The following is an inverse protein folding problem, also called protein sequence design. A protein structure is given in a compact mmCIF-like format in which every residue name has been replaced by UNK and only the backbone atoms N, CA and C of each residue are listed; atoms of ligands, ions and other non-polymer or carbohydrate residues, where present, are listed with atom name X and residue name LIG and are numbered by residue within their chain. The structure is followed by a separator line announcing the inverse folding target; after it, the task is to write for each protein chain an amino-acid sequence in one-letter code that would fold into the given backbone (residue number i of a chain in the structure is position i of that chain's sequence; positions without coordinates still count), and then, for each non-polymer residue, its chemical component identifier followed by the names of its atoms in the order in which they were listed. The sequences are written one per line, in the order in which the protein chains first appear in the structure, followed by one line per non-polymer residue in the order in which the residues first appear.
data_IF_471637597733
#
_entry.id   IF_471637597733
#
_cell.length_a   1.000
_cell.length_b   1.000
_cell.length_c   1.000
_cell.angle_alpha   90.00
_cell.angle_beta   90.00
_cell.angle_gamma   90.00
#
_symmetry.space_group_name_H-M   'P 1'
#
loop_
_entity.id
_entity.type
_entity.pdbx_description
1 polymer ?
#
# COMPACT_ATOMS: atom_id res chain seq x y z
N UNK A 1 -20.90 3.01 21.36
CA UNK A 1 -20.52 2.39 20.19
C UNK A 1 -19.80 3.13 18.98
N UNK A 2 -19.02 4.01 18.71
CA UNK A 2 -18.53 5.00 18.30
C UNK A 2 -17.76 4.29 16.64
N UNK A 3 -18.45 4.45 15.88
CA UNK A 3 -18.20 4.88 14.72
C UNK A 3 -17.07 4.00 13.77
N UNK A 4 -17.65 3.35 13.27
CA UNK A 4 -16.99 2.21 11.91
C UNK A 4 -17.36 3.36 10.83
N UNK A 5 -17.60 4.43 10.74
CA UNK A 5 -17.80 5.73 9.83
C UNK A 5 -16.56 6.66 9.63
N UNK A 6 -16.29 6.97 10.79
CA UNK A 6 -15.39 8.05 10.57
C UNK A 6 -13.58 7.83 9.89
N UNK A 7 -13.66 5.80 9.60
CA UNK A 7 -12.38 5.46 8.20
C UNK A 7 -12.75 5.90 7.40
N UNK A 8 -14.21 5.93 7.54
CA UNK A 8 -14.62 5.75 5.83
C UNK A 8 -14.49 7.13 4.91
N UNK A 9 -14.44 8.02 5.88
CA UNK A 9 -14.93 9.76 5.69
C UNK A 9 -13.10 10.13 5.22
N UNK A 10 -12.37 10.22 6.78
CA UNK A 10 -11.05 10.08 6.95
C UNK A 10 -10.07 9.77 6.09
N UNK A 11 -10.36 8.59 5.44
CA UNK A 11 -9.33 8.08 4.68
C UNK A 11 -9.50 8.58 2.92
N UNK A 12 -10.54 9.21 2.82
CA UNK A 12 -11.06 9.96 1.18
C UNK A 12 -10.41 11.04 0.87
N UNK A 13 -9.87 11.91 2.26
CA UNK A 13 -9.20 13.24 1.47
C UNK A 13 -7.69 12.82 1.91
N UNK A 14 -7.13 11.80 2.90
CA UNK A 14 -5.54 11.75 2.63
C UNK A 14 -5.30 11.45 1.59
N UNK A 15 -3.75 12.16 1.62
CA UNK A 15 -2.62 11.65 0.12
C UNK A 15 -2.25 10.28 0.54
N UNK A 16 -2.63 9.42 -0.02
CA UNK A 16 -1.83 8.03 0.12
C UNK A 16 -0.20 8.10 0.44
N UNK A 17 0.59 9.31 -0.22
CA UNK A 17 1.90 9.29 -0.03
C UNK A 17 2.42 9.94 1.10
N UNK A 18 1.50 10.71 1.78
CA UNK A 18 1.67 11.33 3.25
C UNK A 18 1.07 9.97 4.20
N UNK A 19 0.01 9.03 4.07
CA UNK A 19 0.30 7.88 5.15
C UNK A 19 1.11 7.14 5.13
N UNK A 20 1.09 6.72 3.61
CA UNK A 20 2.25 5.86 3.63
C UNK A 20 4.19 6.61 3.97
N UNK A 21 4.42 7.41 3.90
CA UNK A 21 5.69 8.48 4.74
C UNK A 21 5.52 8.59 6.03
N UNK A 22 4.29 8.39 6.65
CA UNK A 22 3.55 8.21 7.90
C UNK A 22 3.62 6.84 8.86
N UNK A 23 3.86 6.00 8.26
CA UNK A 23 4.08 4.32 8.53
C UNK A 23 5.17 3.91 8.10
N UNK A 24 6.24 3.57 7.19
CA UNK A 24 7.54 3.69 6.61
C UNK A 24 8.54 4.59 6.68
N UNK A 25 8.23 5.94 6.89
CA UNK A 25 9.44 7.14 6.83
C UNK A 25 10.14 7.25 5.55
N UNK A 26 11.26 7.43 5.92
CA UNK A 26 12.11 7.55 4.73
C UNK A 26 12.11 8.82 3.66
N UNK A 27 12.90 9.04 2.45
CA UNK A 27 12.66 10.20 1.53
C UNK A 27 10.92 10.71 1.38
N UNK A 28 10.89 11.82 1.16
CA UNK A 28 9.37 12.05 0.68
C UNK A 28 10.03 11.73 -0.92
N UNK A 29 8.50 10.82 -1.54
CA UNK A 29 8.17 10.60 -2.86
C UNK A 29 8.00 11.51 -4.29
N UNK A 30 8.83 11.50 -4.87
CA UNK A 30 8.57 12.35 -6.37
C UNK A 30 7.47 11.79 -6.65
N UNK A 31 6.89 13.15 -7.37
CA UNK A 31 5.19 13.20 -7.76
C UNK A 31 5.13 11.80 -8.58
N UNK A 32 3.82 11.73 -8.17
CA UNK A 32 3.28 10.04 -8.82
C UNK A 32 3.65 8.74 -8.27
N UNK A 33 5.05 8.45 -7.37
CA UNK A 33 5.35 7.05 -6.96
C UNK A 33 4.53 6.93 -5.06
N UNK A 34 4.87 5.79 -4.91
CA UNK A 34 4.94 5.39 -3.14
C UNK A 34 6.46 5.83 -2.76
N UNK A 35 6.68 6.07 -1.11
CA UNK A 35 7.88 6.31 -0.75
C UNK A 35 8.70 4.72 -0.94
N UNK A 36 10.00 5.03 -1.39
CA UNK A 36 10.99 3.94 -1.69
C UNK A 36 11.18 2.74 -0.64
N UNK A 37 10.91 3.66 0.40
CA UNK A 37 10.63 2.29 1.84
C UNK A 37 9.77 1.70 2.05
N UNK A 38 8.38 1.91 1.74
CA UNK A 38 6.74 1.40 1.44
C UNK A 38 6.81 0.98 0.45
N UNK A 39 7.62 1.27 -0.71
CA UNK A 39 7.81 0.01 -2.40
C UNK A 39 8.17 -1.07 -1.90
N UNK A 40 9.86 -1.16 -1.38
CA UNK A 40 10.04 -2.20 -0.95
C UNK A 40 9.66 -2.99 0.11
N UNK A 41 9.32 -1.91 1.21
CA UNK A 41 8.41 -3.15 1.80
C UNK A 41 7.55 -4.28 1.31
N UNK A 42 6.83 -3.55 0.47
CA UNK A 42 5.77 -3.72 -0.11
C UNK A 42 6.09 -5.24 -1.30
N UNK A 43 7.17 -5.22 -1.41
CA UNK A 43 7.17 -6.07 -2.76
C UNK A 43 8.13 -7.18 -1.94
N UNK A 44 8.84 -7.03 -0.76
CA UNK A 44 8.90 -8.13 -0.28
C UNK A 44 8.15 -8.75 0.73
N UNK A 45 7.19 -7.72 0.87
CA UNK A 45 6.33 -8.61 1.63
C UNK A 45 5.33 -9.58 0.35
N UNK A 46 5.13 -9.38 -0.50
CA UNK A 46 4.23 -9.61 -1.25
C UNK A 46 5.07 -11.02 -2.39
N UNK A 47 6.93 -10.49 -2.46
CA UNK A 47 6.91 -12.23 -2.59
C UNK A 47 7.49 -13.31 -1.52
N UNK A 48 7.05 -13.16 0.07
CA UNK A 48 6.68 -14.07 0.79
C UNK A 48 5.46 -14.74 0.53
N UNK A 49 4.35 -14.22 0.68
CA UNK A 49 3.20 -14.74 0.31
C UNK A 49 2.46 -15.02 -1.21
N UNK A 50 3.09 -14.58 -2.09
CA UNK A 50 2.98 -14.82 -3.22
C UNK A 50 4.03 -14.72 -4.69
N UNK A 51 4.67 -15.84 -4.23
CA UNK A 51 5.95 -16.05 -4.88
C UNK A 51 5.80 -16.09 -6.04
N UNK A 52 4.56 -16.42 -7.25
CA UNK A 52 4.53 -17.05 -8.54
C UNK A 52 3.89 -15.54 -8.75
N UNK A 53 3.63 -13.89 -8.34
CA UNK A 53 3.44 -13.24 -8.91
C UNK A 53 2.17 -12.80 -9.25
N UNK A 54 1.29 -13.89 -9.16
CA UNK A 54 -0.11 -13.83 -10.03
C UNK A 54 -1.03 -13.07 -8.96
N UNK A 55 -0.81 -12.55 -7.89
CA UNK A 55 -1.37 -11.69 -7.00
C UNK A 55 -1.91 -10.13 -8.14
N UNK A 56 -3.45 -9.93 -8.04
CA UNK A 56 -3.74 -9.22 -8.48
C UNK A 56 -3.80 -7.60 -7.84
N UNK A 57 -3.59 -6.50 -8.63
CA UNK A 57 -3.90 -5.17 -7.33
C UNK A 57 -4.76 -5.08 -6.25
N UNK A 58 -6.17 -5.64 -6.53
CA UNK A 58 -6.48 -6.01 -5.14
C UNK A 58 -6.87 -7.30 -4.54
N UNK A 59 -6.07 -8.38 -4.76
CA UNK A 59 -5.81 -9.04 -3.84
C UNK A 59 -4.27 -8.63 -2.92
N UNK A 60 -3.39 -8.76 -4.21
CA UNK A 60 -1.86 -7.56 -3.10
C UNK A 60 -2.42 -6.69 -2.27
N UNK A 61 -3.72 -5.77 -2.30
CA UNK A 61 -3.95 -4.88 -1.35
C UNK A 61 -4.69 -4.96 -0.20
N UNK A 62 -5.19 -6.52 -0.26
CA UNK A 62 -5.65 -7.03 0.75
C UNK A 62 -4.83 -7.84 2.03
N UNK A 63 -3.60 -8.41 0.86
CA UNK A 63 -2.50 -9.11 1.47
C UNK A 63 -1.44 -7.60 2.26
N UNK A 64 -0.97 -6.83 1.71
CA UNK A 64 -0.37 -5.63 2.24
C UNK A 64 -1.28 -5.02 3.68
N UNK A 65 -2.79 -5.16 3.53
CA UNK A 65 -3.51 -4.65 4.65
C UNK A 65 -3.78 -5.65 6.12
N UNK A 66 -3.24 -6.55 5.23
CA UNK A 66 -3.24 -7.95 6.63
C UNK A 66 -1.38 -8.09 7.21
N UNK A 67 -0.77 -7.74 6.45
CA UNK A 67 0.71 -7.22 6.69
C UNK A 67 0.96 -6.25 8.04
N UNK A 68 0.32 -5.20 7.63
CA UNK A 68 0.54 -3.32 8.01
C UNK A 68 -1.20 -3.03 8.16
N UNK A 69 -1.80 -3.49 9.45
CA UNK A 69 -2.84 -2.82 9.50
C UNK A 69 -2.98 -1.68 10.25
N UNK A 70 -1.82 -0.60 10.10
CA UNK A 70 -1.95 0.81 10.17
C UNK A 70 -1.73 1.32 8.42
N UNK A 71 -2.16 0.95 7.41
CA UNK A 71 -2.93 1.18 6.39
C UNK A 71 -3.96 1.39 5.73
N UNK A 72 -4.37 2.47 5.50
CA UNK A 72 -5.40 2.66 4.84
C UNK A 72 -6.04 2.11 3.71
N UNK A 73 -7.14 1.92 3.11
CA UNK A 73 -7.31 1.38 1.82
C UNK A 73 -6.93 1.79 0.80
N UNK A 74 -6.91 2.74 0.87
CA UNK A 74 -6.22 3.58 -0.29
C UNK A 74 -4.74 3.81 -0.48
N UNK A 75 -3.84 3.86 0.58
CA UNK A 75 -2.34 3.76 1.06
C UNK A 75 -2.44 2.26 0.59
N UNK A 76 -3.05 1.75 0.71
CA UNK A 76 -2.94 -0.19 0.88
C UNK A 76 -3.17 -0.11 -1.03
N UNK A 77 -4.40 0.38 -1.75
CA UNK A 77 -4.33 0.07 -2.68
C UNK A 77 -3.24 0.78 -3.94
N UNK A 78 -3.19 1.89 -3.80
CA UNK A 78 -2.07 3.07 -4.00
C UNK A 78 -0.89 2.10 -4.12
N UNK A 79 -0.30 1.59 -2.65
CA UNK A 79 0.88 0.98 -3.28
C UNK A 79 1.22 -0.58 -3.59
N UNK A 80 0.00 -1.35 -3.41
CA UNK A 80 -0.59 -2.47 -4.44
C UNK A 80 -0.09 -2.43 -5.94
N UNK A 81 -0.86 -1.20 -6.64
CA UNK A 81 -0.79 -1.03 -7.92
C UNK A 81 0.64 -1.07 -8.40
N UNK A 82 1.86 -0.03 -7.60
CA UNK A 82 3.01 0.18 -7.95
C UNK A 82 3.75 -0.87 -8.00
N UNK A 83 3.65 -2.11 -6.67
CA UNK A 83 4.22 -2.69 -6.33
C UNK A 83 3.95 -4.15 -7.53
N UNK A 84 2.47 -4.44 -8.27
CA UNK A 84 2.58 -5.52 -8.75
C UNK A 84 2.47 -4.84 -10.34
N UNK A 85 2.38 -3.51 -10.13
CA UNK A 85 3.04 -3.30 -12.14
C UNK A 85 4.37 -3.40 -11.78
N UNK A 86 5.49 -3.18 -10.94
CA UNK A 86 6.66 -3.66 -10.93
C UNK A 86 7.41 -4.95 -11.18
N UNK A 87 6.56 -6.04 -10.55
CA UNK A 87 6.70 -7.33 -10.72
C UNK A 87 6.49 -7.85 -12.12
N UNK A 88 5.26 -7.48 -12.65
CA UNK A 88 4.74 -8.44 -13.69
C UNK A 88 6.15 -8.35 -14.75
N UNK A 89 6.64 -9.42 -15.46
CA UNK A 89 7.08 -9.41 -16.33
C UNK A 89 6.65 -8.98 -17.91
N UNK A 90 7.77 -8.20 -18.23
CA UNK A 90 7.58 -7.68 -19.90
C UNK A 90 7.27 -8.43 -20.91
#
# INVERSE_FOLDING_TARGET
MQSRWAAMILGDREDPRARLHAVFGGPAATSGQPPAAALEWAERTLAEVDPTREAEAVAATRLLRRAEPRLTLRSAAFLAEHAVTRRRPE
#
